data_IF_952346745608
#
_entry.id   IF_952346745608
#
_cell.length_a   1.000
_cell.length_b   1.000
_cell.length_c   1.000
_cell.angle_alpha   90.00
_cell.angle_beta   90.00
_cell.angle_gamma   90.00
#
_symmetry.space_group_name_H-M   'P 1'
#
loop_
_entity.id
_entity.type
_entity.pdbx_description
1 polymer ?
#
# COMPACT_ATOMS: atom_id res chain seq x y z
N UNK A 1 17.67 44.07 21.79
CA UNK A 1 17.48 43.81 20.84
C UNK A 1 17.95 42.61 20.27
N UNK A 2 16.92 41.49 19.52
CA UNK A 2 17.05 40.87 18.57
C UNK A 2 18.08 40.50 17.73
N UNK A 3 18.26 39.17 17.81
CA UNK A 3 17.77 37.74 17.51
C UNK A 3 18.88 36.47 17.10
N UNK A 4 18.07 35.10 17.26
CA UNK A 4 18.39 34.15 16.55
C UNK A 4 19.34 33.94 15.08
N UNK A 5 20.91 33.16 14.74
CA UNK A 5 20.33 32.04 14.08
C UNK A 5 21.55 31.05 14.50
N UNK A 6 21.06 29.55 14.46
CA UNK A 6 21.19 27.96 14.12
C UNK A 6 22.50 27.93 12.69
N UNK A 7 23.34 26.82 13.06
CA UNK A 7 22.77 25.40 12.72
C UNK A 7 23.92 24.61 13.05
N UNK A 8 23.68 23.37 13.54
CA UNK A 8 24.67 22.31 14.01
C UNK A 8 23.85 21.26 13.16
N UNK A 9 24.79 21.46 11.75
CA UNK A 9 24.27 20.69 10.75
C UNK A 9 25.55 19.32 10.88
N UNK A 10 25.13 18.01 10.99
CA UNK A 10 26.02 17.18 10.94
C UNK A 10 25.40 15.64 10.93
N UNK A 11 24.72 15.27 9.39
CA UNK A 11 24.52 13.74 9.38
C UNK A 11 24.47 14.31 7.46
N UNK A 12 26.01 14.47 7.05
CA UNK A 12 26.67 13.38 6.64
C UNK A 12 26.18 12.86 5.12
N UNK A 13 26.65 13.81 3.79
CA UNK A 13 26.81 13.01 2.48
C UNK A 13 27.14 11.87 2.46
N UNK A 14 26.78 10.79 1.74
CA UNK A 14 27.28 9.81 0.75
C UNK A 14 26.29 8.71 0.23
N UNK A 15 25.95 9.02 -0.96
CA UNK A 15 24.98 8.28 -1.70
C UNK A 15 25.09 8.32 -3.24
N UNK A 16 25.98 8.37 -4.10
CA UNK A 16 26.32 8.65 -5.62
C UNK A 16 27.09 7.13 -5.26
N UNK A 17 26.75 6.51 -6.88
CA UNK A 17 27.01 5.21 -6.75
C UNK A 17 26.95 3.51 -6.15
N UNK A 18 24.96 4.24 -5.85
CA UNK A 18 24.82 2.26 -6.34
C UNK A 18 24.89 2.13 -7.66
N UNK A 19 25.68 1.29 -8.25
CA UNK A 19 25.18 0.47 -9.62
C UNK A 19 24.36 0.34 -9.75
N UNK A 20 24.15 0.41 -11.39
CA UNK A 20 22.61 0.24 -11.93
C UNK A 20 21.63 -1.41 -12.14
N UNK A 21 22.45 -1.83 -10.93
CA UNK A 21 22.04 -3.63 -11.10
C UNK A 21 21.02 -4.15 -9.32
N UNK A 22 21.56 -2.91 -8.66
CA UNK A 22 20.88 -2.92 -7.38
C UNK A 22 19.05 -2.44 -7.04
N UNK A 23 18.98 -1.39 -7.64
CA UNK A 23 17.77 -0.36 -7.88
C UNK A 23 16.45 -0.84 -8.14
N UNK A 24 16.04 -2.15 -8.72
CA UNK A 24 15.05 -2.83 -8.95
C UNK A 24 14.15 -2.88 -7.52
N UNK A 25 14.76 -3.65 -6.30
CA UNK A 25 14.26 -3.80 -5.33
C UNK A 25 13.82 -2.92 -4.58
N UNK A 26 14.13 -1.59 -4.64
CA UNK A 26 13.65 -0.34 -3.71
C UNK A 26 13.52 0.48 -4.31
N UNK A 27 13.38 0.61 -6.05
CA UNK A 27 12.30 1.65 -6.90
C UNK A 27 11.28 1.71 -7.13
N UNK A 28 10.53 2.17 -6.45
CA UNK A 28 9.22 2.91 -6.34
C UNK A 28 8.87 2.85 -7.97
N UNK A 29 7.45 2.52 -8.30
CA UNK A 29 6.66 2.46 -9.87
C UNK A 29 6.73 4.19 -9.66
N UNK A 30 6.77 4.84 -11.26
CA UNK A 30 6.22 6.29 -11.13
C UNK A 30 4.47 6.16 -10.57
N UNK A 31 3.53 5.81 -11.13
CA UNK A 31 2.82 5.53 -10.42
C UNK A 31 2.98 6.09 -8.82
N UNK A 32 3.59 4.90 -7.36
CA UNK A 32 3.69 5.26 -6.10
C UNK A 32 4.39 6.47 -6.59
N UNK A 33 5.42 7.35 -7.00
CA UNK A 33 5.48 8.38 -6.80
C UNK A 33 5.04 9.23 -6.92
N UNK A 34 4.52 9.50 -7.51
CA UNK A 34 3.31 10.22 -8.44
C UNK A 34 2.69 10.69 -6.61
N UNK A 35 1.95 9.53 -5.95
CA UNK A 35 0.88 9.56 -4.67
C UNK A 35 1.84 9.60 -2.86
N UNK A 36 2.97 9.46 -3.26
CA UNK A 36 3.88 9.38 -2.25
C UNK A 36 3.78 10.69 -1.37
N UNK A 37 3.57 10.81 -0.23
CA UNK A 37 3.27 11.54 0.87
C UNK A 37 4.20 11.01 1.91
N UNK A 38 4.71 12.41 2.85
CA UNK A 38 5.16 11.95 4.15
C UNK A 38 3.71 11.01 5.31
N UNK A 39 4.28 10.01 6.03
CA UNK A 39 3.22 10.01 7.26
C UNK A 39 3.79 10.12 8.30
N UNK A 40 2.58 10.49 9.19
CA UNK A 40 2.98 10.74 10.28
C UNK A 40 3.27 9.88 11.39
N UNK A 41 3.71 9.78 12.54
CA UNK A 41 3.78 8.79 13.56
C UNK A 41 2.64 8.27 13.56
N UNK A 42 1.68 8.97 13.95
CA UNK A 42 0.05 7.66 14.66
C UNK A 42 -0.40 7.21 12.96
N UNK A 43 0.04 7.50 11.93
CA UNK A 43 -0.41 6.91 10.67
C UNK A 43 0.62 5.51 10.62
N UNK A 44 1.64 5.66 10.77
CA UNK A 44 2.63 4.62 10.57
C UNK A 44 2.39 3.68 11.81
N UNK A 45 2.28 4.22 13.67
CA UNK A 45 2.00 3.24 14.29
C UNK A 45 0.44 2.60 14.07
N UNK A 46 -0.36 3.14 13.64
CA UNK A 46 -1.72 2.49 12.98
C UNK A 46 -1.42 1.39 11.93
N UNK A 47 -0.82 1.71 11.32
CA UNK A 47 -0.02 0.77 9.95
C UNK A 47 0.46 -0.75 10.49
N UNK A 48 1.37 -0.21 11.21
CA UNK A 48 2.16 -0.97 12.19
C UNK A 48 1.13 -2.67 12.55
N UNK A 49 0.06 -2.23 13.07
CA UNK A 49 -0.70 -3.08 13.70
C UNK A 49 -1.25 -4.59 13.00
N UNK A 50 -1.71 -3.82 11.51
CA UNK A 50 -1.87 -5.23 10.60
C UNK A 50 -0.55 -5.85 9.60
N UNK A 51 0.59 -5.03 9.99
CA UNK A 51 1.67 -5.47 9.07
C UNK A 51 2.28 -6.95 9.64
N UNK A 52 2.57 -7.88 8.92
CA UNK A 52 3.43 -9.25 9.02
C UNK A 52 4.46 -9.02 8.61
N UNK A 53 5.75 -9.47 9.05
CA UNK A 53 7.05 -9.40 8.55
C UNK A 53 6.93 -10.82 7.65
N UNK A 54 6.58 -12.04 8.64
CA UNK A 54 6.92 -13.13 7.61
C UNK A 54 5.80 -13.47 6.53
N UNK A 55 4.75 -13.08 6.74
CA UNK A 55 4.01 -13.38 5.36
C UNK A 55 4.46 -12.39 4.32
N UNK A 56 4.62 -10.72 4.96
CA UNK A 56 5.01 -9.71 3.83
C UNK A 56 6.19 -10.20 3.53
N UNK A 57 7.67 -11.04 3.80
CA UNK A 57 8.61 -11.45 3.13
C UNK A 57 8.39 -12.63 2.50
N UNK A 58 7.16 -13.60 2.81
CA UNK A 58 6.60 -14.47 1.96
C UNK A 58 5.94 -13.92 0.48
N UNK A 59 4.98 -12.78 0.57
CA UNK A 59 4.27 -12.22 -0.60
C UNK A 59 5.50 -11.19 -1.29
N UNK A 60 6.59 -11.02 -1.12
CA UNK A 60 7.57 -10.35 -1.80
C UNK A 60 9.05 -11.02 -1.37
N UNK A 61 9.25 -11.95 -2.48
CA UNK A 61 10.68 -12.42 -2.27
C UNK A 61 11.69 -11.49 -2.70
N UNK A 62 11.13 -10.94 -4.08
CA UNK A 62 12.16 -9.55 -4.27
C UNK A 62 12.73 -8.75 -3.29
N UNK A 63 11.66 -8.14 -2.30
CA UNK A 63 12.06 -7.45 -1.25
C UNK A 63 12.77 -8.05 -0.14
N UNK A 64 13.08 -9.46 0.18
CA UNK A 64 13.09 -10.28 1.28
C UNK A 64 14.51 -11.03 0.41
N UNK A 65 15.02 -10.58 -0.37
CA UNK A 65 16.41 -10.85 -1.14
C UNK A 65 17.08 -10.33 -0.65
N UNK A 66 16.74 -8.73 -0.79
CA UNK A 66 17.76 -7.88 -0.59
C UNK A 66 17.55 -7.14 0.62
N UNK A 67 16.48 -7.27 1.48
CA UNK A 67 16.61 -6.67 2.91
C UNK A 67 16.84 -8.14 4.21
N UNK A 68 16.50 -9.26 3.51
CA UNK A 68 16.24 -10.02 4.70
C UNK A 68 15.08 -10.37 5.31
N UNK A 69 14.81 -10.83 6.75
CA UNK A 69 13.86 -11.10 6.99
C UNK A 69 13.44 -10.48 8.80
N UNK A 70 14.15 -9.52 8.98
CA UNK A 70 14.10 -8.54 10.04
C UNK A 70 12.67 -7.69 9.94
N UNK A 71 12.20 -7.52 10.99
CA UNK A 71 11.04 -6.86 10.91
C UNK A 71 11.05 -5.88 10.80
N UNK A 72 11.54 -5.26 11.54
CA UNK A 72 11.60 -3.22 11.15
C UNK A 72 12.23 -3.31 9.60
N UNK A 73 13.30 -3.61 9.35
CA UNK A 73 13.49 -3.28 7.98
C UNK A 73 12.88 -3.67 7.02
N UNK A 74 12.40 -4.45 6.95
CA UNK A 74 10.71 -4.81 6.39
C UNK A 74 9.77 -4.20 6.36
N UNK A 75 9.51 -3.32 7.70
CA UNK A 75 8.42 -2.94 7.56
C UNK A 75 8.62 -1.44 7.42
N UNK A 76 9.83 -0.60 7.35
CA UNK A 76 10.64 -0.16 7.22
C UNK A 76 10.45 0.65 5.33
N UNK A 77 10.81 -0.84 4.92
CA UNK A 77 10.24 -0.57 3.09
C UNK A 77 8.87 -0.55 3.17
N UNK A 78 8.19 -1.52 3.72
CA UNK A 78 6.57 -1.07 3.75
C UNK A 78 5.60 0.12 3.80
N UNK A 79 6.49 0.99 4.41
CA UNK A 79 5.97 2.27 4.85
C UNK A 79 6.59 3.44 4.16
N UNK A 80 7.88 3.06 3.21
CA UNK A 80 8.50 3.60 2.55
C UNK A 80 8.37 3.85 1.13
N UNK A 81 8.34 2.51 0.65
CA UNK A 81 7.59 1.96 -0.79
C UNK A 81 6.91 1.28 -0.97
N UNK A 82 6.26 -0.13 0.05
CA UNK A 82 5.38 -0.71 0.17
C UNK A 82 3.64 -0.31 -0.31
N UNK A 83 3.83 0.72 0.52
CA UNK A 83 1.85 1.22 0.88
C UNK A 83 2.12 2.21 -1.07
N UNK A 84 3.04 2.50 -1.25
CA UNK A 84 2.64 3.20 -2.61
C UNK A 84 2.81 2.63 -3.81
N UNK A 85 3.36 1.31 -3.45
CA UNK A 85 3.28 0.17 -4.89
C UNK A 85 2.32 -0.84 -4.23
N UNK A 86 1.34 -0.12 -3.53
CA UNK A 86 -0.07 -1.32 -3.15
C UNK A 86 0.22 -2.83 -3.25
N UNK A 87 1.15 -2.72 -2.16
CA UNK A 87 1.77 -3.76 -1.60
C UNK A 87 0.44 -4.14 -0.34
N UNK A 88 0.87 -5.60 -0.04
CA UNK A 88 -0.14 -5.66 1.14
C UNK A 88 0.80 -5.94 2.30
N UNK A 89 0.31 -5.38 3.46
CA UNK A 89 1.18 -5.41 4.48
C UNK A 89 1.16 -7.13 5.09
N UNK A 90 -0.13 -7.43 5.09
CA UNK A 90 -0.33 -9.14 5.62
C UNK A 90 -1.19 -9.98 4.64
N UNK A 91 -1.47 -11.16 4.38
CA UNK A 91 -2.30 -11.99 3.83
C UNK A 91 -3.77 -11.59 4.31
N UNK A 92 -3.87 -10.65 5.78
CA UNK A 92 -5.39 -10.43 5.88
C UNK A 92 -6.00 -9.24 5.33
N UNK A 93 -5.10 -8.27 4.41
CA UNK A 93 -5.69 -6.50 3.78
C UNK A 93 -5.00 -6.38 2.67
N UNK A 94 -5.64 -6.19 1.81
CA UNK A 94 -5.51 -5.56 0.28
C UNK A 94 -6.10 -4.15 0.41
N UNK A 95 -5.35 -3.41 -0.24
CA UNK A 95 -5.80 -2.21 -0.12
C UNK A 95 -6.43 -2.00 -1.63
N UNK A 96 -6.52 -2.24 -2.45
CA UNK A 96 -7.03 -2.31 -3.84
C UNK A 96 -8.72 -2.92 -3.61
N UNK A 97 -8.70 -4.38 -3.14
CA UNK A 97 -10.19 -4.88 -2.69
C UNK A 97 -10.75 -4.34 -1.90
N UNK A 98 -10.02 -3.19 -0.81
CA UNK A 98 -11.12 -2.63 0.28
C UNK A 98 -11.37 -1.52 -0.01
N UNK A 99 -10.52 -0.62 -0.78
CA UNK A 99 -10.98 0.42 -1.70
C UNK A 99 -12.30 -0.03 -2.77
N UNK A 100 -12.57 -0.67 -3.66
CA UNK A 100 -12.88 -1.51 -4.66
C UNK A 100 -14.32 -1.83 -3.91
N UNK A 101 -14.51 -2.32 -2.97
CA UNK A 101 -15.33 -2.79 -2.24
C UNK A 101 -15.90 -2.50 -1.11
N UNK A 102 -16.04 -1.41 -1.03
CA UNK A 102 -16.38 -0.05 -0.22
C UNK A 102 -16.87 1.18 -1.28
N UNK A 103 -17.49 1.06 -1.17
CA UNK A 103 -17.91 2.25 -2.18
C UNK A 103 -18.43 3.52 -1.74
N UNK A 104 -18.94 3.46 -0.43
CA UNK A 104 -18.81 4.83 0.27
C UNK A 104 -17.77 5.60 0.71
N UNK A 105 -16.52 5.18 1.00
CA UNK A 105 -15.22 5.43 1.08
C UNK A 105 -14.70 5.90 0.06
N UNK A 106 -14.98 5.70 -1.14
CA UNK A 106 -14.17 6.17 -2.27
C UNK A 106 -14.24 7.59 -2.99
N UNK A 107 -15.55 8.47 -2.62
CA UNK A 107 -15.57 9.68 -2.37
C UNK A 107 -15.07 10.30 -1.65
N UNK A 108 -14.91 9.90 0.02
CA UNK A 108 -14.19 10.36 1.03
C UNK A 108 -12.47 10.24 0.38
N UNK A 109 -12.02 9.10 0.29
CA UNK A 109 -10.45 9.17 0.24
C UNK A 109 -9.90 9.14 -1.27
N UNK A 110 -10.69 8.98 -2.25
CA UNK A 110 -10.29 8.74 -3.60
C UNK A 110 -9.08 7.79 -4.05
N UNK A 111 -8.34 8.35 -4.42
CA UNK A 111 -6.53 7.81 -4.66
C UNK A 111 -5.75 8.20 -3.17
N UNK A 112 -6.52 8.33 -1.95
CA UNK A 112 -5.48 8.70 -0.68
C UNK A 112 -5.61 7.23 -0.43
N UNK A 113 -4.43 6.08 -0.27
CA UNK A 113 -4.32 4.97 0.10
C UNK A 113 -3.84 4.73 1.13
N UNK A 114 -3.64 6.09 1.80
CA UNK A 114 -3.46 6.36 3.58
C UNK A 114 -4.99 5.81 4.34
N UNK A 115 -5.71 6.43 3.82
CA UNK A 115 -7.20 6.55 4.15
C UNK A 115 -7.73 5.41 4.06
N UNK A 116 -7.45 4.49 3.18
CA UNK A 116 -8.08 3.34 3.30
C UNK A 116 -7.49 2.08 4.29
N UNK A 117 -6.05 2.59 4.65
CA UNK A 117 -5.78 1.68 5.65
C UNK A 117 -5.47 2.18 7.01
N UNK A 118 -6.08 3.43 7.20
CA UNK A 118 -6.69 3.87 8.69
C UNK A 118 -7.83 3.63 8.79
N UNK A 119 -8.64 3.77 8.11
CA UNK A 119 -10.15 3.46 8.07
C UNK A 119 -10.20 1.82 8.46
N UNK A 120 -9.23 1.40 7.60
CA UNK A 120 -9.85 -0.91 7.93
C UNK A 120 -9.18 -0.54 9.43
N UNK A 121 -8.24 0.06 9.79
CA UNK A 121 -7.52 -0.49 11.00
C UNK A 121 -8.61 0.18 12.28
N UNK A 122 -9.24 1.23 12.30
CA UNK A 122 -9.73 1.83 13.42
C UNK A 122 -11.02 1.28 13.50
N UNK A 123 -11.50 0.97 12.38
CA UNK A 123 -13.02 0.69 11.90
C UNK A 123 -13.34 -1.18 12.22
N UNK A 124 -12.27 -1.43 12.09
CA UNK A 124 -12.58 -2.97 12.11
C UNK A 124 -12.74 -4.22 12.52
N UNK A 125 -13.32 -3.68 13.91
CA UNK A 125 -14.24 -4.00 15.00
C UNK A 125 -15.86 -3.50 15.17
N UNK A 126 -15.79 -2.38 14.77
CA UNK A 126 -17.23 -1.72 14.81
C UNK A 126 -17.94 -2.13 13.21
N UNK A 127 -16.98 -2.10 12.63
CA UNK A 127 -17.90 -2.55 10.95
C UNK A 127 -16.97 -3.69 10.63
N UNK A 128 -16.81 -4.86 11.60
CA UNK A 128 -16.95 -6.11 11.50
C UNK A 128 -17.62 -6.68 9.89
N UNK A 129 -18.66 -6.27 9.68
CA UNK A 129 -19.42 -6.44 8.82
C UNK A 129 -19.24 -5.96 7.21
N UNK A 130 -17.71 -5.44 6.92
CA UNK A 130 -17.74 -5.15 5.73
C UNK A 130 -16.84 -6.22 4.76
N UNK A 131 -16.99 -5.69 3.62
CA UNK A 131 -16.21 -7.35 2.93
C UNK A 131 -15.25 -7.15 3.28
N UNK A 132 -14.37 -9.16 3.33
CA UNK A 132 -13.31 -9.58 3.72
C UNK A 132 -12.11 -8.96 2.74
N UNK A 133 -11.59 -8.39 3.03
CA UNK A 133 -10.52 -7.39 2.19
C UNK A 133 -9.00 -8.59 1.57
N UNK A 134 -9.54 -9.13 0.72
CA UNK A 134 -8.47 -10.42 0.26
C UNK A 134 -8.96 -10.38 -1.01
N UNK A 135 -7.99 -11.02 -1.68
CA UNK A 135 -8.28 -11.17 -3.05
C UNK A 135 -8.91 -12.52 -3.58
N UNK A 136 -8.72 -13.61 -2.43
CA UNK A 136 -9.26 -14.70 -2.73
C UNK A 136 -10.54 -14.75 -2.08
N UNK A 137 -11.17 -13.76 -1.22
CA UNK A 137 -12.78 -13.19 -1.46
C UNK A 137 -13.20 -12.35 -2.12
N UNK A 138 -12.24 -11.19 -2.76
CA UNK A 138 -12.79 -11.02 -4.14
C UNK A 138 -13.11 -11.69 -5.19
N UNK A 139 -12.41 -12.43 -5.42
CA UNK A 139 -12.46 -13.60 -6.12
C UNK A 139 -14.12 -14.60 -6.12
N UNK A 140 -13.58 -15.01 -5.08
CA UNK A 140 -14.95 -16.02 -5.14
C UNK A 140 -16.48 -15.85 -4.86
N UNK A 141 -16.53 -14.02 -4.75
CA UNK A 141 -17.77 -13.13 -4.80
C UNK A 141 -17.61 -12.50 -6.21
N UNK A 142 -16.88 -12.60 -7.37
CA UNK A 142 -16.71 -12.35 -8.72
C UNK A 142 -16.60 -10.93 -8.62
N UNK A 143 -15.74 -10.10 -7.86
CA UNK A 143 -15.92 -8.84 -7.24
C UNK A 143 -14.45 -8.21 -8.70
N UNK A 144 -15.23 -7.13 -9.60
CA UNK A 144 -14.08 -6.39 -10.02
C UNK A 144 -13.35 -5.37 -9.32
N UNK A 145 -11.80 -5.78 -9.18
CA UNK A 145 -10.78 -5.01 -8.17
C UNK A 145 -10.22 -3.93 -9.29
N UNK A 146 -10.62 -2.42 -8.74
CA UNK A 146 -9.11 -1.10 -9.24
C UNK A 146 -8.06 -1.04 -8.45
N UNK A 147 -7.08 -0.40 -8.92
CA UNK A 147 -6.04 0.06 -7.94
C UNK A 147 -6.84 1.44 -7.39
N UNK A 148 -6.28 1.40 -6.14
CA UNK A 148 -6.55 2.47 -5.26
C UNK A 148 -6.43 4.04 -6.18
N UNK A 149 -5.27 4.17 -7.13
CA UNK A 149 -5.17 5.21 -7.74
C UNK A 149 -6.15 5.24 -9.21
N UNK A 150 -7.38 4.37 -9.38
CA UNK A 150 -8.35 4.75 -10.06
C UNK A 150 -9.28 5.37 -9.57
N UNK A 151 -9.46 5.64 -8.59
CA UNK A 151 -10.46 6.44 -7.67
C UNK A 151 -9.95 7.59 -7.68
N UNK A 152 -11.26 8.55 -7.60
CA UNK A 152 -11.03 10.15 -7.37
C UNK A 152 -11.38 10.63 -6.46
N UNK A 153 -11.53 11.62 -5.95
CA UNK A 153 -12.40 11.36 -4.28
C UNK A 153 -13.54 12.72 -4.87
N UNK A 154 -15.09 12.37 -4.00
CA UNK A 154 -15.85 13.24 -4.60
C UNK A 154 -16.67 12.24 -5.72
N UNK A 155 -16.34 11.15 -5.88
CA UNK A 155 -16.45 10.47 -7.17
C UNK A 155 -17.13 8.45 -6.47
N UNK A 156 -18.36 8.25 -6.90
CA UNK A 156 -18.26 6.56 -6.67
C UNK A 156 -18.11 6.24 -8.11
N UNK A 157 -17.24 4.60 -8.08
CA UNK A 157 -16.43 3.93 -9.07
C UNK A 157 -14.93 4.82 -9.41
N UNK A 158 -14.94 4.07 -10.44
CA UNK A 158 -12.97 4.57 -10.80
C UNK A 158 -13.13 4.99 -11.78
N UNK A 159 -12.39 6.10 -12.16
CA UNK A 159 -12.35 6.83 -13.44
C UNK A 159 -12.40 6.64 -14.70
N UNK A 160 -13.24 7.03 -15.93
CA UNK A 160 -13.18 6.62 -16.39
C UNK A 160 -12.17 6.00 -17.68
N UNK A 161 -12.30 4.76 -18.35
CA UNK A 161 -11.66 4.27 -18.65
C UNK A 161 -10.45 3.36 -18.04
N UNK A 162 -10.60 3.30 -16.45
CA UNK A 162 -9.89 2.74 -15.23
C UNK A 162 -9.82 1.13 -16.17
N UNK A 163 -8.81 0.75 -15.88
CA UNK A 163 -8.56 -0.61 -16.06
C UNK A 163 -8.54 -1.58 -14.75
N UNK A 164 -9.32 -2.73 -14.72
CA UNK A 164 -9.19 -3.70 -13.35
C UNK A 164 -8.31 -4.64 -12.99
N UNK A 165 -7.82 -4.49 -11.97
CA UNK A 165 -6.87 -5.00 -11.82
C UNK A 165 -7.19 -6.15 -11.24
N UNK A 166 -7.96 -7.13 -10.76
CA UNK A 166 -8.75 -8.02 -10.97
C UNK A 166 -10.13 -8.33 -11.22
N UNK A 167 -10.35 -9.42 -12.45
CA UNK A 167 -11.36 -9.97 -13.02
C UNK A 167 -11.70 -10.81 -13.25
N UNK A 168 -12.78 -11.71 -13.04
CA UNK A 168 -13.13 -12.96 -13.09
C UNK A 168 -12.14 -13.99 -14.13
N UNK A 169 -12.10 -13.37 -15.10
CA UNK A 169 -11.04 -13.80 -16.54
C UNK A 169 -9.68 -13.76 -16.07
N UNK A 170 -9.47 -13.57 -14.84
CA UNK A 170 -7.58 -13.06 -15.07
C UNK A 170 -7.02 -13.94 -13.95
N UNK A 171 -6.99 -15.07 -14.03
CA UNK A 171 -6.05 -16.08 -13.04
C UNK A 171 -4.85 -16.71 -13.75
N UNK A 172 -3.76 -16.55 -13.34
CA UNK A 172 -2.72 -17.26 -13.61
C UNK A 172 -2.79 -19.01 -12.76
N UNK A 173 -3.94 -19.76 -13.00
CA UNK A 173 -4.35 -20.96 -12.42
C UNK A 173 -5.61 -21.51 -11.99
N UNK A 174 -6.56 -20.98 -12.37
CA UNK A 174 -7.78 -21.51 -12.79
C UNK A 174 -8.77 -21.71 -13.86
N UNK A 175 -8.59 -23.06 -14.75
CA UNK A 175 -9.13 -23.30 -15.87
C UNK A 175 -10.72 -23.50 -15.32
N UNK A 176 -11.62 -22.14 -16.24
CA UNK A 176 -13.19 -22.79 -15.80
C UNK A 176 -13.67 -23.80 -16.35
N UNK A 177 -14.27 -25.04 -15.44
CA UNK A 177 -14.50 -26.11 -15.81
C UNK A 177 -16.21 -26.08 -16.75
#
# INVERSE_FOLDING_TARGET
MKRFVKVLSLMLATFMAVTVFSVNSCAMSAAGEAHRRQLTTDEIKTIYTIFNAKEYAKMYPDVKNELGEDEMTLFNHFVTFGIWEQRQPSVAFNVDVYASRNPDLQPLYGDDIVGYYIHYVTTRKTEGWRPIPTKTNALWYNCTIYSVYDFVKGQTGPKAGAIPVQTLNYHPGVELQ
#
